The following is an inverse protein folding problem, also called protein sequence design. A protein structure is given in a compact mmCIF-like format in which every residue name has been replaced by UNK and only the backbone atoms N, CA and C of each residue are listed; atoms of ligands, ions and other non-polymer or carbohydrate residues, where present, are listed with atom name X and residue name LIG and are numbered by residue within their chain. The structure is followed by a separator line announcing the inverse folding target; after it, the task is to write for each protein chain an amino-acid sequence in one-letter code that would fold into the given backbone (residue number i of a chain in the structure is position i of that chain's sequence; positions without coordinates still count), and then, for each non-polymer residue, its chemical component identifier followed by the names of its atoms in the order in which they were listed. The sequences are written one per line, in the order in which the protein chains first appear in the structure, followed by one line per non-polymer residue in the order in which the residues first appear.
data_IF_324226936410
#
_entry.id   IF_324226936410
#
_cell.length_a   1.000
_cell.length_b   1.000
_cell.length_c   1.000
_cell.angle_alpha   90.00
_cell.angle_beta   90.00
_cell.angle_gamma   90.00
#
_symmetry.space_group_name_H-M   'P 1'
#
loop_
_entity.id
_entity.type
_entity.pdbx_description
1 polymer ?
#
# COMPACT_ATOMS: atom_id res chain seq x y z
N UNK A 1 42.91 4.10 -14.20
CA UNK A 1 43.26 3.37 -13.09
C UNK A 1 41.83 3.19 -12.44
N UNK A 2 40.97 2.32 -12.37
CA UNK A 2 39.92 2.12 -11.67
C UNK A 2 39.86 1.78 -10.54
N UNK A 3 39.69 2.36 -9.17
CA UNK A 3 39.88 2.12 -7.94
C UNK A 3 39.42 1.33 -7.35
N UNK A 4 39.42 0.18 -7.06
CA UNK A 4 38.72 -1.04 -6.11
C UNK A 4 37.47 -0.66 -5.63
N UNK A 5 37.49 0.86 -5.10
CA UNK A 5 35.94 1.44 -4.42
C UNK A 5 35.09 0.87 -5.89
N UNK A 6 35.75 1.81 -7.02
CA UNK A 6 35.04 1.89 -8.08
C UNK A 6 34.51 0.59 -8.50
N UNK A 7 35.53 -0.28 -8.74
CA UNK A 7 34.42 -1.44 -9.45
C UNK A 7 33.70 -1.95 -8.21
N UNK A 8 33.58 -2.26 -7.23
CA UNK A 8 33.17 -2.77 -6.01
C UNK A 8 31.85 -1.62 -6.58
N UNK A 9 31.69 -1.22 -6.23
CA UNK A 9 30.70 0.20 -6.86
C UNK A 9 29.71 -0.22 -8.03
N UNK A 10 30.19 -0.42 -9.05
CA UNK A 10 29.85 -1.27 -10.52
C UNK A 10 29.35 -2.65 -10.18
N UNK A 11 30.18 -3.16 -9.93
CA UNK A 11 29.37 -4.43 -9.01
C UNK A 11 28.27 -4.33 -8.29
N UNK A 12 27.82 -3.64 -7.42
CA UNK A 12 26.97 -3.51 -6.46
C UNK A 12 25.54 -3.17 -7.64
N UNK A 13 26.05 -1.89 -8.37
CA UNK A 13 25.15 -1.56 -8.89
C UNK A 13 24.31 -2.61 -10.32
N UNK A 14 24.99 -3.16 -10.53
CA UNK A 14 24.72 -4.34 -11.48
C UNK A 14 23.80 -5.46 -10.52
N UNK A 15 24.27 -5.88 -9.86
CA UNK A 15 23.51 -6.80 -8.75
C UNK A 15 22.28 -6.17 -8.15
N UNK A 16 22.31 -5.15 -7.91
CA UNK A 16 20.44 -4.83 -7.36
C UNK A 16 19.65 -4.47 -9.28
N UNK A 17 20.37 -3.92 -10.45
CA UNK A 17 19.28 -4.19 -11.26
C UNK A 17 19.06 -5.43 -11.88
N UNK A 18 19.74 -6.85 -11.26
CA UNK A 18 19.57 -8.03 -11.64
C UNK A 18 18.83 -8.49 -10.32
N UNK A 19 18.67 -8.11 -9.12
CA UNK A 19 17.42 -8.79 -7.95
C UNK A 19 16.39 -7.45 -8.01
N UNK A 20 16.20 -7.18 -8.73
CA UNK A 20 14.34 -6.62 -9.52
C UNK A 20 14.24 -8.01 -10.65
N UNK A 21 13.80 -9.35 -8.94
CA UNK A 21 12.86 -10.62 -9.39
C UNK A 21 11.59 -9.49 -8.93
N UNK A 22 10.81 -9.24 -10.34
CA UNK A 22 9.43 -9.01 -9.77
C UNK A 22 9.01 -9.00 -8.19
N UNK A 23 8.90 -7.60 -7.78
CA UNK A 23 8.15 -7.20 -6.69
C UNK A 23 6.53 -8.15 -7.40
N UNK A 24 5.89 -8.98 -6.53
CA UNK A 24 4.67 -9.31 -6.96
C UNK A 24 3.93 -7.68 -6.94
N UNK A 25 3.73 -6.65 -7.10
CA UNK A 25 3.22 -5.76 -7.21
C UNK A 25 1.58 -6.26 -6.56
N UNK A 26 1.14 -6.85 -5.82
CA UNK A 26 -0.33 -7.48 -5.73
C UNK A 26 -1.04 -6.02 -5.71
N UNK A 27 -1.88 -6.53 -7.15
CA UNK A 27 -2.53 -5.12 -7.10
C UNK A 27 -3.46 -5.25 -6.28
N UNK A 28 -3.60 -4.12 -5.35
CA UNK A 28 -4.51 -3.55 -4.14
C UNK A 28 -5.82 -2.82 -4.67
N UNK A 29 -7.13 -3.44 -4.71
CA UNK A 29 -7.97 -2.66 -4.92
C UNK A 29 -8.64 -1.63 -3.67
N UNK A 30 -9.58 -0.89 -4.08
CA UNK A 30 -9.85 -0.23 -2.58
C UNK A 30 -11.24 0.47 -3.00
N UNK A 31 -11.92 1.10 -2.02
CA UNK A 31 -13.22 1.71 -1.94
C UNK A 31 -13.50 2.39 -1.06
N UNK A 32 -13.93 3.39 -1.50
CA UNK A 32 -14.56 4.72 -0.34
C UNK A 32 -15.86 4.01 0.07
N UNK A 33 -15.77 4.43 1.64
CA UNK A 33 -17.21 3.83 2.19
C UNK A 33 -17.45 5.63 2.82
N UNK A 34 -18.72 6.32 2.06
CA UNK A 34 -19.03 7.98 2.91
C UNK A 34 -19.23 7.89 3.85
N UNK A 35 -18.40 8.16 4.71
CA UNK A 35 -19.07 8.17 6.45
C UNK A 35 -19.19 9.66 6.44
N UNK A 36 -20.67 10.21 6.98
CA UNK A 36 -21.27 11.01 7.05
C UNK A 36 -20.28 11.93 8.31
N UNK A 37 -19.11 12.76 7.96
CA UNK A 37 -18.30 13.21 8.90
C UNK A 37 -17.69 11.92 9.66
N UNK A 38 -18.67 11.22 10.71
CA UNK A 38 -17.94 10.55 11.25
C UNK A 38 -17.79 8.77 10.57
N UNK A 39 -16.06 8.40 11.49
CA UNK A 39 -15.79 7.04 11.17
C UNK A 39 -15.35 6.57 11.92
N UNK A 40 -16.17 5.50 12.47
CA UNK A 40 -15.40 4.59 13.60
C UNK A 40 -14.88 3.39 12.76
N UNK A 41 -13.45 3.24 13.44
CA UNK A 41 -12.58 2.14 13.15
C UNK A 41 -12.85 0.64 12.94
N UNK A 42 -13.98 0.53 14.15
CA UNK A 42 -14.05 -0.99 14.48
C UNK A 42 -14.72 -0.99 13.61
N UNK A 43 -16.42 -0.53 13.14
CA UNK A 43 -17.11 -0.41 11.82
C UNK A 43 -16.61 -0.66 10.70
N UNK A 44 -15.50 0.45 10.70
CA UNK A 44 -14.94 0.71 9.12
C UNK A 44 -14.47 -1.21 9.05
N UNK A 45 -13.71 -1.47 10.01
CA UNK A 45 -12.86 -2.84 9.76
C UNK A 45 -13.69 -3.91 9.51
N UNK A 46 -15.24 -3.83 10.07
CA UNK A 46 -16.13 -5.23 9.99
C UNK A 46 -16.91 -4.73 8.70
N UNK A 47 -17.26 -3.62 7.89
CA UNK A 47 -17.80 -3.47 6.93
C UNK A 47 -16.62 -4.05 5.60
N UNK A 48 -15.49 -3.54 5.86
CA UNK A 48 -14.03 -3.66 5.03
C UNK A 48 -14.03 -5.30 4.84
N UNK A 49 -14.24 -6.28 6.00
CA UNK A 49 -13.63 -7.53 6.34
C UNK A 49 -15.08 -8.27 5.45
N UNK A 50 -16.15 -7.87 5.24
CA UNK A 50 -17.39 -8.34 4.84
C UNK A 50 -17.22 -8.16 3.32
N UNK A 51 -16.79 -7.29 3.08
CA UNK A 51 -16.04 -6.76 1.35
C UNK A 51 -14.82 -7.03 0.93
N UNK A 52 -14.94 -8.47 0.65
CA UNK A 52 -13.58 -9.29 -0.03
C UNK A 52 -12.77 -9.45 0.68
N UNK A 53 -12.78 -9.91 2.02
CA UNK A 53 -11.88 -10.04 3.02
C UNK A 53 -11.06 -8.64 3.39
N UNK A 54 -11.01 -7.79 2.96
CA UNK A 54 -10.66 -6.46 2.91
C UNK A 54 -10.27 -5.76 4.56
N UNK A 55 -9.56 -4.47 4.37
CA UNK A 55 -8.84 -4.52 5.74
C UNK A 55 -9.56 -2.51 5.42
N UNK A 56 -9.97 -2.12 6.32
CA UNK A 56 -10.72 -1.17 6.99
C UNK A 56 -10.03 0.02 7.47
N UNK A 57 -9.74 1.13 6.99
CA UNK A 57 -9.03 2.13 7.83
C UNK A 57 -9.85 3.69 7.70
N UNK A 58 -9.84 4.36 8.78
CA UNK A 58 -10.75 5.71 9.11
C UNK A 58 -9.87 6.95 8.20
N UNK A 59 -10.49 7.56 7.35
CA UNK A 59 -8.68 8.79 6.67
C UNK A 59 -9.64 9.66 6.60
N UNK A 60 -8.76 10.44 7.40
CA UNK A 60 -9.63 12.06 7.24
C UNK A 60 -8.60 12.66 5.70
N UNK A 61 -10.66 13.10 4.95
CA UNK A 61 -10.49 13.35 3.26
C UNK A 61 -10.14 14.86 3.25
N UNK A 62 -10.65 15.46 4.12
CA UNK A 62 -11.23 17.10 4.49
C UNK A 62 -10.74 17.51 5.92
N UNK A 63 -11.08 18.70 6.28
CA UNK A 63 -11.14 19.40 7.87
C UNK A 63 -12.74 18.46 8.26
N UNK A 64 -12.30 17.76 9.55
CA UNK A 64 -13.62 17.25 10.33
C UNK A 64 -14.06 16.46 9.46
N UNK A 65 -13.55 15.39 8.28
CA UNK A 65 -14.18 14.67 7.45
C UNK A 65 -13.84 13.43 7.42
N UNK A 66 -13.88 12.21 8.37
CA UNK A 66 -13.19 11.04 8.00
C UNK A 66 -13.90 10.19 7.11
N UNK A 67 -13.32 9.44 6.32
CA UNK A 67 -14.07 8.16 4.95
C UNK A 67 -13.63 6.64 5.70
N UNK A 68 -14.05 6.11 5.75
CA UNK A 68 -13.64 4.69 5.75
C UNK A 68 -13.54 4.42 4.33
N UNK A 69 -11.84 3.50 4.28
CA UNK A 69 -11.13 3.15 2.91
C UNK A 69 -11.38 1.90 3.30
N UNK A 70 -11.78 0.93 2.53
CA UNK A 70 -11.11 -0.15 2.67
C UNK A 70 -10.30 -0.73 1.11
N UNK A 71 -9.50 -1.88 1.52
CA UNK A 71 -8.33 -2.24 0.67
C UNK A 71 -7.85 -3.56 0.98
N UNK A 72 -8.52 -4.46 -0.18
CA UNK A 72 -8.11 -5.50 -0.35
C UNK A 72 -7.03 -5.79 -1.66
N UNK A 73 -6.75 -7.45 -1.94
CA UNK A 73 -6.31 -7.98 -3.41
C UNK A 73 -7.32 -8.39 -4.03
N UNK A 74 -6.93 -7.29 -5.41
CA UNK A 74 -7.28 -7.49 -6.37
C UNK A 74 -7.39 -8.95 -7.01
N UNK A 75 -8.55 -9.78 -7.23
CA UNK A 75 -8.75 -10.97 -8.29
C UNK A 75 -8.27 -10.98 -9.49
#
# INVERSE_FOLDING_TARGET
MASLTSLFCVVLLVFSALMVHRADAQEMCHSLIPGNGNCEASRCQVQCSSLNQGTGACTQTFTDRFHCICNWECS
#
